data_IF_047800871283
#
_entry.id   IF_047800871283
#
_cell.length_a   1.000
_cell.length_b   1.000
_cell.length_c   1.000
_cell.angle_alpha   90.00
_cell.angle_beta   90.00
_cell.angle_gamma   90.00
#
_symmetry.space_group_name_H-M   'P 1'
#
loop_
_entity.id
_entity.type
_entity.pdbx_description
1 polymer ?
#
# COMPACT_ATOMS: atom_id res chain seq x y z
N UNK A 1 -40.59 47.37 -17.00
CA UNK A 1 -38.56 47.04 -16.52
C UNK A 1 -38.52 46.25 -15.07
N UNK A 2 -38.72 44.98 -15.05
CA UNK A 2 -37.78 44.07 -14.25
C UNK A 2 -37.86 42.83 -14.46
N UNK A 3 -37.26 42.76 -15.42
CA UNK A 3 -37.62 40.74 -15.94
C UNK A 3 -35.69 40.32 -16.53
N UNK A 4 -34.32 41.09 -15.64
CA UNK A 4 -33.50 40.92 -16.29
C UNK A 4 -32.36 40.57 -15.44
N UNK A 5 -32.71 39.74 -14.56
CA UNK A 5 -31.77 39.79 -13.29
C UNK A 5 -31.05 38.81 -13.34
N UNK A 6 -31.80 37.24 -13.03
CA UNK A 6 -31.57 36.18 -12.93
C UNK A 6 -31.07 35.42 -13.94
N UNK A 7 -29.86 35.55 -14.81
CA UNK A 7 -29.59 35.25 -16.10
C UNK A 7 -27.55 34.96 -16.16
N UNK A 8 -27.01 35.18 -15.02
CA UNK A 8 -25.52 35.21 -15.46
C UNK A 8 -25.06 34.13 -14.31
N UNK A 9 -25.07 33.24 -13.94
CA UNK A 9 -24.62 32.20 -12.65
C UNK A 9 -24.86 30.51 -12.93
N UNK A 10 -24.65 30.53 -14.23
CA UNK A 10 -24.59 29.08 -14.32
C UNK A 10 -23.56 29.35 -15.59
N UNK A 11 -22.30 28.24 -15.67
CA UNK A 11 -21.66 28.15 -16.46
C UNK A 11 -19.93 28.67 -16.26
N UNK A 12 -19.43 27.90 -14.82
CA UNK A 12 -17.84 27.58 -15.18
C UNK A 12 -17.66 26.29 -14.26
N UNK A 13 -18.77 25.59 -13.97
CA UNK A 13 -18.57 24.13 -13.47
C UNK A 13 -18.01 22.96 -14.57
N UNK A 14 -17.24 22.87 -15.54
CA UNK A 14 -16.94 22.49 -16.14
C UNK A 14 -15.34 22.62 -17.02
N UNK A 15 -14.23 22.99 -16.17
CA UNK A 15 -13.40 22.79 -17.17
C UNK A 15 -13.05 21.02 -16.95
N UNK A 16 -14.03 20.56 -18.28
CA UNK A 16 -13.44 18.85 -18.57
C UNK A 16 -12.01 18.87 -18.41
N UNK A 17 -11.27 17.82 -18.03
CA UNK A 17 -9.94 17.40 -17.84
C UNK A 17 -10.10 16.80 -19.41
N UNK A 18 -10.18 17.36 -20.26
CA UNK A 18 -9.94 16.33 -22.05
C UNK A 18 -8.66 15.89 -21.58
N UNK A 19 -8.86 14.32 -21.54
CA UNK A 19 -7.38 13.51 -21.42
C UNK A 19 -7.06 13.29 -22.73
N UNK A 20 -6.18 13.89 -23.38
CA UNK A 20 -5.28 13.91 -24.42
C UNK A 20 -4.53 13.00 -24.57
N UNK A 21 -5.12 11.37 -24.74
CA UNK A 21 -4.19 10.82 -25.05
C UNK A 21 -3.62 10.95 -26.55
N UNK A 22 -2.86 11.81 -26.75
CA UNK A 22 -1.89 12.41 -27.63
C UNK A 22 -0.19 12.11 -27.56
N UNK A 23 0.28 11.09 -28.44
CA UNK A 23 1.53 10.50 -27.46
C UNK A 23 2.57 11.23 -28.98
N UNK A 24 3.26 12.14 -28.80
CA UNK A 24 4.45 12.55 -29.19
C UNK A 24 4.66 14.03 -28.59
N UNK A 25 5.28 14.50 -27.31
CA UNK A 25 5.32 15.58 -27.26
C UNK A 25 6.44 15.79 -28.07
N UNK A 26 7.11 17.24 -28.15
CA UNK A 26 7.54 17.75 -28.34
C UNK A 26 9.13 17.10 -28.09
N UNK A 27 10.24 17.40 -28.38
CA UNK A 27 11.68 17.02 -27.78
C UNK A 27 11.94 17.91 -26.14
N UNK A 28 11.08 19.27 -26.47
CA UNK A 28 11.43 20.19 -25.42
C UNK A 28 10.65 19.92 -24.40
N UNK A 29 9.57 19.11 -24.70
CA UNK A 29 8.05 18.77 -23.62
C UNK A 29 8.70 17.66 -22.97
N UNK A 30 9.12 16.54 -23.58
CA UNK A 30 10.19 15.35 -23.21
C UNK A 30 11.19 15.62 -22.14
N UNK A 31 12.16 16.72 -22.44
CA UNK A 31 13.19 17.23 -21.66
C UNK A 31 12.49 17.93 -20.54
N UNK A 32 11.23 18.94 -20.97
CA UNK A 32 11.15 19.34 -19.23
C UNK A 32 10.08 18.50 -18.10
N UNK A 33 9.37 17.11 -18.91
CA UNK A 33 9.00 16.28 -18.39
C UNK A 33 10.25 15.60 -17.35
N UNK A 34 10.86 15.26 -18.15
CA UNK A 34 12.15 14.38 -17.50
C UNK A 34 12.94 15.38 -16.67
N UNK A 35 13.12 16.59 -16.25
CA UNK A 35 13.71 17.44 -15.71
C UNK A 35 12.54 17.79 -14.17
N UNK A 36 10.93 17.60 -14.25
CA UNK A 36 10.11 17.60 -13.24
C UNK A 36 10.22 16.05 -12.68
N UNK A 37 10.01 14.97 -13.25
CA UNK A 37 10.48 13.57 -12.63
C UNK A 37 11.89 13.65 -11.68
N UNK A 38 13.20 14.32 -12.69
CA UNK A 38 14.16 13.79 -11.93
C UNK A 38 14.44 14.95 -10.42
N UNK A 39 13.63 15.83 -10.93
CA UNK A 39 13.54 16.85 -9.22
C UNK A 39 12.62 16.53 -8.31
N UNK A 40 11.36 15.90 -8.56
CA UNK A 40 10.46 15.50 -7.45
C UNK A 40 11.19 13.78 -6.85
N UNK A 41 12.43 12.97 -8.23
CA UNK A 41 12.99 12.08 -6.92
C UNK A 41 14.08 12.56 -6.37
N UNK A 42 14.66 14.09 -6.43
CA UNK A 42 15.25 13.94 -5.63
C UNK A 42 14.97 15.17 -4.77
N UNK A 43 14.12 15.78 -4.89
CA UNK A 43 13.15 16.36 -3.81
C UNK A 43 12.28 16.08 -2.70
N UNK A 44 11.74 15.34 -3.59
CA UNK A 44 9.96 14.86 -2.65
C UNK A 44 10.24 13.61 -2.49
N UNK A 45 10.86 12.70 -2.93
CA UNK A 45 10.81 10.94 -2.63
C UNK A 45 11.93 10.90 -1.63
N UNK A 46 13.29 11.59 -1.20
CA UNK A 46 13.82 11.40 -0.04
C UNK A 46 13.12 11.63 1.22
N UNK A 47 12.42 13.19 1.19
CA UNK A 47 11.58 13.47 2.81
C UNK A 47 10.30 12.30 3.01
N UNK A 48 9.92 11.64 1.77
CA UNK A 48 8.83 10.96 1.58
C UNK A 48 9.15 9.74 2.47
N UNK A 49 10.37 9.08 1.74
CA UNK A 49 10.62 8.08 2.19
C UNK A 49 10.99 7.82 3.78
N UNK A 50 12.00 9.22 4.16
CA UNK A 50 12.60 9.12 5.08
C UNK A 50 11.37 9.04 6.52
N UNK A 51 10.30 9.93 6.15
CA UNK A 51 8.92 9.82 6.51
C UNK A 51 8.59 8.77 7.46
N UNK A 52 8.14 7.83 6.15
CA UNK A 52 7.86 6.52 6.28
C UNK A 52 8.50 5.42 6.66
N UNK A 53 9.98 5.73 6.33
CA UNK A 53 11.28 4.82 7.03
C UNK A 53 10.66 5.40 8.75
N UNK A 54 11.07 6.11 9.26
CA UNK A 54 10.46 6.70 10.23
C UNK A 54 9.54 6.44 10.91
N UNK A 55 8.16 6.32 10.17
CA UNK A 55 6.95 5.80 11.13
C UNK A 55 7.20 4.58 11.13
N UNK A 56 7.71 3.63 10.62
CA UNK A 56 8.09 1.91 10.14
C UNK A 56 8.84 1.35 11.24
N UNK A 57 9.93 2.54 11.83
CA UNK A 57 10.69 2.08 12.57
C UNK A 57 10.54 2.22 14.10
N UNK A 58 10.23 3.75 14.33
CA UNK A 58 9.66 4.00 15.58
C UNK A 58 8.74 4.51 16.40
N UNK A 59 7.41 4.43 15.48
CA UNK A 59 6.29 4.66 15.18
C UNK A 59 5.09 3.69 15.66
N UNK A 60 5.62 2.81 14.29
CA UNK A 60 4.42 1.41 14.18
C UNK A 60 4.47 0.40 15.33
N UNK A 61 4.22 0.38 16.38
CA UNK A 61 4.06 -0.88 16.92
C UNK A 61 4.03 -2.05 16.55
N UNK A 62 4.42 -3.13 16.64
CA UNK A 62 4.83 -4.69 16.58
C UNK A 62 2.94 -4.88 16.82
N UNK A 63 2.43 -5.15 16.48
CA UNK A 63 0.91 -5.91 17.03
C UNK A 63 1.36 -7.30 17.57
N UNK A 64 0.59 -7.17 18.90
CA UNK A 64 0.60 -8.96 19.47
C UNK A 64 0.23 -10.04 18.61
N UNK A 65 0.58 -11.17 19.07
CA UNK A 65 0.01 -12.19 18.41
C UNK A 65 -1.04 -12.26 18.71
N UNK A 66 -2.29 -12.73 18.12
CA UNK A 66 -3.94 -13.07 18.91
C UNK A 66 -3.67 -14.29 19.22
N UNK A 67 -5.17 -14.25 19.86
CA UNK A 67 -4.96 -16.14 20.75
C UNK A 67 -5.22 -16.76 19.41
N UNK A 68 -4.67 -18.39 19.63
CA UNK A 68 -4.47 -19.58 19.09
C UNK A 68 -5.83 -19.71 19.02
N UNK A 69 -6.65 -19.49 18.26
CA UNK A 69 -8.34 -20.59 17.76
C UNK A 69 -8.47 -21.13 16.10
N UNK A 70 -8.36 -22.62 16.65
CA UNK A 70 -8.49 -23.47 15.45
C UNK A 70 -9.96 -23.14 14.30
N UNK A 71 -9.86 -22.04 13.64
CA UNK A 71 -11.00 -21.75 12.83
C UNK A 71 -10.69 -22.97 11.36
N UNK A 72 -11.50 -23.18 10.86
CA UNK A 72 -12.00 -24.10 10.35
C UNK A 72 -11.59 -23.45 8.93
N UNK A 73 -11.59 -22.23 8.33
CA UNK A 73 -10.79 -21.93 7.17
C UNK A 73 -9.25 -21.38 7.20
N UNK A 74 -9.01 -21.21 8.36
CA UNK A 74 -7.25 -20.82 8.70
C UNK A 74 -6.71 -21.97 8.49
N UNK A 75 -5.26 -21.73 8.09
CA UNK A 75 -4.01 -22.76 8.31
C UNK A 75 -4.52 -24.35 7.86
N UNK A 76 -5.11 -24.27 6.58
CA UNK A 76 -6.02 -25.56 5.82
C UNK A 76 -5.07 -25.92 5.41
N UNK A 77 -4.77 -27.16 5.55
CA UNK A 77 -3.25 -28.06 4.63
C UNK A 77 -4.63 -29.02 4.04
N UNK A 78 -5.00 -29.01 2.61
CA UNK A 78 -5.23 -30.60 1.83
C UNK A 78 -4.60 -31.26 1.37
N UNK A 79 -3.19 -30.65 1.26
CA UNK A 79 -1.87 -31.52 0.96
C UNK A 79 -0.64 -31.04 1.23
N UNK A 80 0.33 -31.61 2.16
CA UNK A 80 1.54 -31.13 2.31
C UNK A 80 2.29 -30.75 1.76
N UNK A 81 3.07 -29.64 1.61
CA UNK A 81 4.25 -28.98 1.53
C UNK A 81 5.39 -29.60 0.59
N UNK A 82 6.14 -29.26 -0.44
CA UNK A 82 6.82 -29.70 -0.73
C UNK A 82 8.35 -29.47 -0.20
N UNK A 83 8.24 -28.95 0.94
CA UNK A 83 9.61 -28.90 1.87
C UNK A 83 9.56 -29.09 3.01
N UNK A 84 10.69 -29.28 3.77
CA UNK A 84 10.35 -29.30 5.12
C UNK A 84 9.76 -30.88 5.57
N UNK A 85 8.68 -30.41 6.57
CA UNK A 85 7.88 -31.71 7.47
C UNK A 85 6.58 -31.53 6.68
N UNK A 86 6.26 -30.58 5.67
CA UNK A 86 5.09 -30.49 4.64
C UNK A 86 4.03 -29.72 5.57
N UNK A 87 4.39 -29.13 6.90
CA UNK A 87 3.49 -28.80 7.39
C UNK A 87 3.37 -26.86 7.55
N UNK A 88 4.85 -26.77 7.48
CA UNK A 88 5.58 -25.43 7.57
C UNK A 88 5.50 -24.76 6.35
N UNK A 89 4.59 -23.44 6.93
CA UNK A 89 4.50 -22.51 5.48
C UNK A 89 6.48 -21.80 4.72
N UNK A 90 6.75 -21.74 3.63
CA UNK A 90 7.71 -21.11 2.98
C UNK A 90 8.64 -20.29 4.18
N UNK A 91 7.54 -19.35 4.75
CA UNK A 91 7.85 -18.05 5.48
C UNK A 91 7.67 -18.19 6.93
N UNK A 92 7.50 -19.18 7.77
CA UNK A 92 7.41 -19.63 8.66
C UNK A 92 7.91 -19.08 10.12
N UNK A 93 7.25 -18.01 10.82
CA UNK A 93 7.45 -17.58 12.09
C UNK A 93 7.09 -18.49 13.02
N UNK A 94 8.11 -19.39 13.52
CA UNK A 94 7.52 -19.88 14.83
C UNK A 94 7.00 -18.72 16.38
N UNK A 95 6.95 -17.92 15.90
CA UNK A 95 6.63 -16.87 16.77
C UNK A 95 5.15 -16.27 16.50
N UNK A 96 4.67 -16.31 15.59
CA UNK A 96 3.45 -15.36 15.00
C UNK A 96 3.07 -16.34 14.02
N UNK A 97 3.53 -17.34 13.16
CA UNK A 97 2.63 -18.13 12.52
C UNK A 97 2.19 -19.53 13.26
N UNK A 98 0.92 -19.77 13.47
CA UNK A 98 0.22 -20.97 14.08
C UNK A 98 0.25 -22.51 13.30
N UNK A 99 0.61 -23.01 13.90
CA UNK A 99 0.52 -25.16 13.33
C UNK A 99 -1.13 -24.78 13.26
N UNK A 100 -0.93 -25.87 12.06
CA UNK A 100 -2.89 -26.63 12.65
C UNK A 100 -2.68 -27.86 13.79
N UNK A 101 -3.47 -27.99 14.41
CA UNK A 101 -3.55 -28.73 15.51
C UNK A 101 -2.49 -28.67 16.39
N UNK A 102 -1.33 -28.12 16.69
CA UNK A 102 -0.54 -27.81 17.44
C UNK A 102 -0.43 -26.02 17.91
N UNK A 103 -1.37 -25.08 17.44
CA UNK A 103 -0.78 -24.24 17.60
C UNK A 103 0.37 -23.16 17.63
N UNK A 104 0.98 -22.35 18.65
CA UNK A 104 2.36 -21.74 18.35
C UNK A 104 2.75 -22.29 18.79
N UNK A 105 4.72 -22.25 18.24
CA UNK A 105 5.19 -23.46 18.79
C UNK A 105 6.25 -23.13 19.98
N UNK A 106 6.25 -21.24 19.60
CA UNK A 106 6.99 -20.16 20.80
C UNK A 106 6.36 -19.86 21.44
N UNK A 107 6.71 -19.70 23.13
CA UNK A 107 6.32 -19.00 23.70
C UNK A 107 5.94 -17.17 23.12
N UNK A 108 4.71 -16.36 23.53
CA UNK A 108 5.10 -15.21 23.25
C UNK A 108 5.91 -14.49 23.67
N UNK A 109 6.66 -13.81 23.05
CA UNK A 109 7.52 -12.77 23.38
C UNK A 109 7.26 -11.84 24.70
N UNK A 110 8.61 -12.29 25.59
CA UNK A 110 8.06 -11.31 26.91
C UNK A 110 8.83 -9.44 26.25
N UNK A 111 8.14 -8.80 26.06
CA UNK A 111 8.50 -7.47 26.08
C UNK A 111 8.60 -6.82 27.10
#
# INVERSE_FOLDING_TARGET
MATKVFQSLRHQFAKGSTRNYAHAGSHEEHVATARRWKLMTYFLVPPALLATWYNAFYISEHHQRPEYIEYDHLRIRTKAFPWGDGNHTLFHNPEMNAVPGVGYEADPPHH
#
